data_IF_077621174773
#
_entry.id   IF_077621174773
#
_cell.length_a   1.000
_cell.length_b   1.000
_cell.length_c   1.000
_cell.angle_alpha   90.00
_cell.angle_beta   90.00
_cell.angle_gamma   90.00
#
_symmetry.space_group_name_H-M   'P 1'
#
loop_
_entity.id
_entity.type
_entity.pdbx_description
1 polymer ?
#
# COMPACT_ATOMS: atom_id res chain seq x y z
N UNK A 1 0.03 20.41 -1.78
CA UNK A 1 0.23 18.91 -1.30
C UNK A 1 0.45 17.85 -2.47
N UNK A 2 1.30 16.94 -2.01
CA UNK A 2 1.05 15.35 -2.64
C UNK A 2 1.15 14.25 -1.89
N UNK A 3 0.71 13.10 -2.70
CA UNK A 3 0.51 11.99 -2.10
C UNK A 3 1.40 10.58 -2.46
N UNK A 4 2.28 10.08 -2.13
CA UNK A 4 2.64 8.49 -3.09
C UNK A 4 1.73 7.26 -2.00
N UNK A 5 1.00 6.94 -2.90
CA UNK A 5 0.31 5.62 -2.46
C UNK A 5 0.83 4.61 -2.82
N UNK A 6 2.25 4.29 -3.77
CA UNK A 6 2.74 3.54 -4.05
C UNK A 6 4.06 3.50 -2.74
N UNK A 7 4.63 2.26 -2.49
CA UNK A 7 6.25 2.80 -1.30
C UNK A 7 7.09 3.25 -2.02
N UNK A 8 7.49 4.43 -0.97
CA UNK A 8 8.78 4.56 -1.72
C UNK A 8 10.03 4.14 -1.32
N UNK A 9 11.24 4.54 -2.23
CA UNK A 9 12.13 4.05 -2.32
C UNK A 9 13.50 4.30 -1.08
N UNK A 10 14.05 3.46 -0.43
CA UNK A 10 16.01 3.90 0.21
C UNK A 10 16.93 4.65 -0.74
N UNK A 11 17.70 5.65 0.44
CA UNK A 11 18.73 6.65 -0.39
C UNK A 11 19.37 5.41 -1.78
N UNK A 12 19.25 4.01 -0.85
CA UNK A 12 20.52 3.37 -1.99
C UNK A 12 20.38 2.44 -3.42
N UNK A 13 18.25 2.92 -3.24
CA UNK A 13 18.07 2.24 -4.47
C UNK A 13 18.00 3.66 -5.20
N UNK A 14 17.43 4.76 -4.87
CA UNK A 14 17.22 5.95 -5.73
C UNK A 14 18.43 6.09 -5.93
N UNK A 15 19.62 6.43 -5.45
CA UNK A 15 21.19 6.22 -5.77
C UNK A 15 20.93 5.97 -7.36
N UNK A 16 20.60 5.03 -8.00
CA UNK A 16 20.61 4.40 -8.68
C UNK A 16 19.59 4.40 -9.99
N UNK A 17 18.76 6.08 -9.56
CA UNK A 17 18.04 6.37 -10.67
C UNK A 17 18.58 8.14 -11.27
N UNK A 18 19.22 7.73 -12.73
CA UNK A 18 19.66 9.00 -13.09
C UNK A 18 19.40 10.41 -12.39
N UNK A 19 17.92 10.82 -12.76
CA UNK A 19 17.09 11.76 -12.35
C UNK A 19 16.96 12.04 -10.77
N UNK A 20 17.33 11.33 -9.70
CA UNK A 20 17.49 11.46 -8.52
C UNK A 20 17.10 12.62 -7.73
N UNK A 21 18.33 13.71 -8.42
CA UNK A 21 18.20 14.90 -7.44
C UNK A 21 17.29 15.86 -8.32
N UNK A 22 16.75 15.84 -9.62
CA UNK A 22 16.08 16.27 -10.17
C UNK A 22 14.31 15.75 -9.45
N UNK A 23 13.87 14.73 -9.58
CA UNK A 23 13.02 14.24 -8.62
C UNK A 23 12.72 14.65 -7.15
N UNK A 24 13.98 14.56 -6.52
CA UNK A 24 14.11 15.19 -4.78
C UNK A 24 13.35 16.67 -4.70
N UNK A 25 14.24 16.93 -5.72
CA UNK A 25 13.82 18.38 -6.20
C UNK A 25 12.54 19.28 -6.23
N UNK A 26 11.76 18.32 -7.19
CA UNK A 26 10.14 18.87 -7.98
C UNK A 26 9.60 18.06 -6.73
N UNK A 27 9.85 17.04 -5.75
CA UNK A 27 9.02 16.41 -4.47
C UNK A 27 9.00 17.71 -3.03
N UNK A 28 10.45 17.99 -3.38
CA UNK A 28 10.17 19.51 -2.65
C UNK A 28 9.86 20.86 -2.98
N UNK A 29 9.23 20.59 -4.22
CA UNK A 29 8.36 21.86 -4.48
C UNK A 29 6.83 21.61 -3.87
N UNK A 30 6.09 20.80 -3.39
CA UNK A 30 5.26 20.49 -2.74
C UNK A 30 5.18 21.37 -1.28
N UNK A 31 4.42 21.48 -0.75
CA UNK A 31 4.08 22.37 0.54
C UNK A 31 3.90 21.41 1.77
N UNK A 32 3.27 20.17 1.24
CA UNK A 32 2.90 18.75 2.16
C UNK A 32 3.27 17.49 0.79
N UNK A 33 4.52 16.98 1.85
CA UNK A 33 4.11 15.32 1.12
C UNK A 33 4.13 14.16 1.98
N UNK A 34 2.85 13.28 1.38
CA UNK A 34 2.66 12.26 2.52
C UNK A 34 2.43 11.07 2.12
N UNK A 35 3.08 9.89 2.75
CA UNK A 35 3.11 8.94 2.31
C UNK A 35 2.00 7.79 3.40
N UNK A 36 2.51 6.39 2.58
CA UNK A 36 1.51 5.27 3.30
C UNK A 36 2.11 4.68 5.16
N UNK A 37 3.07 4.80 5.01
CA UNK A 37 4.00 4.36 6.52
C UNK A 37 5.17 5.38 6.71
N UNK A 38 5.15 5.45 7.87
CA UNK A 38 6.57 5.94 8.92
C UNK A 38 8.08 5.30 8.22
N UNK A 39 7.51 4.30 7.77
CA UNK A 39 9.10 4.10 7.14
C UNK A 39 9.40 4.93 5.57
N UNK A 40 8.35 4.80 4.70
CA UNK A 40 8.80 5.44 3.54
C UNK A 40 8.90 7.12 3.75
N UNK A 41 7.84 7.81 4.81
CA UNK A 41 8.67 8.95 5.32
C UNK A 41 9.91 8.89 5.39
N UNK A 42 10.26 8.22 6.53
CA UNK A 42 11.79 7.95 6.67
C UNK A 42 12.21 7.95 6.03
N UNK A 43 12.44 7.08 4.73
CA UNK A 43 13.46 6.75 3.65
C UNK A 43 12.96 8.29 2.27
N UNK A 44 12.20 8.72 2.73
CA UNK A 44 11.79 10.06 1.33
C UNK A 44 12.56 11.25 2.65
N UNK A 45 12.93 11.43 3.98
CA UNK A 45 13.54 12.25 4.14
C UNK A 45 15.38 12.04 4.31
N UNK A 46 15.52 11.05 4.31
CA UNK A 46 17.01 10.30 3.82
C UNK A 46 17.34 10.54 2.55
N UNK A 47 16.64 10.52 1.51
CA UNK A 47 16.50 11.05 0.26
C UNK A 47 16.63 12.38 -0.05
N UNK A 48 15.95 12.96 0.99
CA UNK A 48 16.12 14.19 0.80
C UNK A 48 17.22 15.12 1.35
N UNK A 49 17.46 14.47 2.36
CA UNK A 49 19.16 15.18 2.84
C UNK A 49 19.88 14.60 1.73
N UNK A 50 20.21 13.68 1.43
CA UNK A 50 21.48 12.91 0.55
C UNK A 50 21.43 14.00 -0.77
N UNK A 51 20.15 13.87 -1.67
CA UNK A 51 19.65 14.23 -3.48
C UNK A 51 19.25 15.53 -3.22
N UNK A 52 18.29 16.45 -2.27
CA UNK A 52 17.94 17.43 -3.04
C UNK A 52 18.61 18.49 -2.65
N UNK A 53 20.13 18.82 -1.84
CA UNK A 53 20.66 19.59 -1.47
C UNK A 53 19.82 20.85 -0.44
N UNK A 54 18.84 20.41 0.31
CA UNK A 54 18.27 21.28 1.28
C UNK A 54 18.51 20.80 2.64
N UNK A 55 17.99 21.44 3.50
CA UNK A 55 18.38 21.20 5.18
C UNK A 55 16.90 19.88 5.49
N UNK A 56 17.06 19.21 6.03
CA UNK A 56 15.95 18.73 6.41
C UNK A 56 16.08 18.42 8.26
N UNK A 57 14.93 19.31 8.95
CA UNK A 57 15.02 19.12 9.96
C UNK A 57 13.62 18.22 10.86
N UNK A 58 13.83 17.29 11.68
CA UNK A 58 12.71 16.49 11.54
C UNK A 58 11.54 16.27 10.34
N UNK A 59 10.54 16.22 10.61
CA UNK A 59 9.70 16.14 9.13
C UNK A 59 9.73 17.56 8.18
N UNK A 60 10.14 18.29 8.04
CA UNK A 60 10.51 19.53 7.52
C UNK A 60 11.85 19.35 6.57
N UNK A 61 11.30 19.67 5.60
CA UNK A 61 12.63 20.06 4.50
C UNK A 61 12.74 21.47 4.32
N UNK A 62 13.68 22.04 4.43
CA UNK A 62 14.01 23.47 4.92
C UNK A 62 14.49 23.94 2.75
N UNK A 63 13.40 24.46 2.41
CA UNK A 63 14.15 25.37 0.72
C UNK A 63 14.45 26.60 1.25
N UNK A 64 14.70 27.27 -0.24
CA UNK A 64 15.06 28.28 0.06
C UNK A 64 13.80 29.33 -0.54
N UNK A 65 13.08 29.79 0.68
CA UNK A 65 11.88 30.57 0.92
C UNK A 65 10.66 29.81 1.42
N UNK A 66 10.78 28.61 1.59
CA UNK A 66 9.66 27.25 2.22
C UNK A 66 10.21 26.35 2.98
N UNK A 67 9.45 25.87 3.50
CA UNK A 67 9.03 24.17 3.92
C UNK A 67 8.06 23.77 3.63
N UNK A 68 8.53 22.11 3.60
CA UNK A 68 7.86 21.17 2.95
C UNK A 68 7.47 20.50 4.31
N UNK A 69 6.49 20.25 4.53
CA UNK A 69 5.99 19.44 5.69
C UNK A 69 5.98 17.81 5.06
N UNK A 70 7.08 16.54 5.21
CA UNK A 70 6.59 15.41 5.19
C UNK A 70 5.92 14.61 6.13
N UNK A 71 4.88 13.94 5.80
CA UNK A 71 4.09 13.12 7.14
C UNK A 71 3.33 11.44 6.52
N UNK A 72 2.91 10.89 7.66
CA UNK A 72 3.06 9.53 7.16
C UNK A 72 1.33 9.30 7.47
N UNK A 73 0.24 9.29 6.43
CA UNK A 73 -1.35 9.44 6.81
C UNK A 73 -1.49 8.19 6.13
N UNK A 74 -1.82 6.97 6.41
CA UNK A 74 -2.60 6.11 5.64
C UNK A 74 -3.92 5.67 4.44
N UNK A 75 -4.01 5.83 3.98
CA UNK A 75 -5.09 5.87 3.44
C UNK A 75 -5.74 4.81 3.55
N UNK A 76 -7.26 5.35 4.52
CA UNK A 76 -8.23 4.56 4.80
C UNK A 76 -9.32 4.28 3.75
N UNK A 77 -10.46 3.26 3.87
CA UNK A 77 -11.35 3.38 3.17
C UNK A 77 -12.93 3.67 3.61
N UNK A 78 -14.09 3.98 3.13
CA UNK A 78 -15.39 4.37 3.90
C UNK A 78 -15.69 2.81 4.30
N UNK A 79 -15.26 2.38 5.62
CA UNK A 79 -15.89 0.92 5.98
C UNK A 79 -17.16 1.20 6.03
N UNK A 80 -18.35 2.22 6.96
CA UNK A 80 -19.32 2.60 6.97
C UNK A 80 -19.88 1.76 5.87
N UNK A 81 -19.53 2.99 4.54
CA UNK A 81 -20.72 2.39 3.33
C UNK A 81 -20.04 1.08 3.06
N UNK A 82 -19.03 0.25 3.09
CA UNK A 82 -18.83 -0.86 2.91
C UNK A 82 -19.58 -1.77 3.40
N UNK A 83 -19.58 -1.68 4.34
CA UNK A 83 -20.38 -2.42 5.62
C UNK A 83 -21.71 -2.57 5.79
N UNK A 84 -22.32 -1.45 5.14
CA UNK A 84 -23.81 -0.84 4.57
C UNK A 84 -24.00 -1.80 2.91
N UNK A 85 -23.15 -1.74 2.28
CA UNK A 85 -23.07 -2.24 1.05
C UNK A 85 -23.11 -3.84 1.01
N UNK A 86 -22.43 -4.33 1.96
CA UNK A 86 -22.22 -5.79 2.32
C UNK A 86 -23.60 -6.51 3.05
N UNK A 87 -23.84 -5.94 4.01
CA UNK A 87 -25.46 -6.21 4.67
C UNK A 87 -26.51 -5.84 3.70
N UNK A 88 -26.69 -4.92 2.46
CA UNK A 88 -28.21 -4.89 1.59
C UNK A 88 -28.08 -6.59 0.56
N UNK A 89 -26.12 -6.28 0.06
CA UNK A 89 -25.85 -7.88 -0.72
C UNK A 89 -26.44 -9.10 0.41
N UNK A 90 -26.51 -9.73 1.15
CA UNK A 90 -26.64 -10.94 1.82
C UNK A 90 -27.83 -11.57 1.80
N UNK A 91 -29.02 -10.90 0.90
CA UNK A 91 -29.84 -11.31 0.82
C UNK A 91 -30.24 -11.84 -0.75
N UNK A 92 -29.21 -11.50 -1.29
CA UNK A 92 -29.58 -11.05 -3.25
C UNK A 92 -29.44 -12.62 -3.38
N UNK A 93 -30.66 -12.64 -4.67
CA UNK A 93 -30.26 -13.78 -5.58
C UNK A 93 -29.04 -14.61 -5.80
N UNK A 94 -28.01 -13.50 -6.13
CA UNK A 94 -26.59 -13.43 -6.57
C UNK A 94 -25.89 -14.26 -5.47
N UNK A 95 -25.89 -13.96 -3.99
CA UNK A 95 -25.33 -14.51 -2.73
C UNK A 95 -25.71 -15.90 -2.67
N UNK A 96 -27.19 -16.33 -2.55
CA UNK A 96 -27.75 -17.27 -2.20
C UNK A 96 -27.28 -18.38 -3.58
N UNK A 97 -26.94 -18.23 -4.78
CA UNK A 97 -26.76 -19.18 -5.83
C UNK A 97 -25.47 -19.35 -5.30
N UNK A 98 -24.37 -18.84 -5.16
CA UNK A 98 -23.00 -18.48 -4.82
C UNK A 98 -22.60 -19.75 -3.42
N UNK A 99 -23.75 -19.47 -2.93
CA UNK A 99 -23.44 -20.23 -1.28
C UNK A 99 -23.85 -21.60 -1.69
N UNK A 100 -25.17 -21.68 -2.03
CA UNK A 100 -25.66 -22.90 -2.65
C UNK A 100 -24.58 -24.14 -3.81
N UNK A 101 -23.93 -23.11 -4.63
CA UNK A 101 -22.77 -23.29 -5.28
C UNK A 101 -22.00 -24.37 -4.54
N UNK A 102 -21.28 -23.89 -3.65
CA UNK A 102 -20.13 -24.66 -2.54
C UNK A 102 -20.79 -25.80 -1.80
N UNK A 103 -21.93 -25.96 -2.03
CA UNK A 103 -22.31 -27.49 -1.24
C UNK A 103 -21.76 -27.69 0.14
N UNK A 104 -21.95 -26.80 0.86
CA UNK A 104 -21.12 -26.87 2.04
C UNK A 104 -19.42 -27.30 2.12
N UNK A 105 -18.94 -26.47 1.20
CA UNK A 105 -17.70 -27.01 1.43
C UNK A 105 -17.23 -25.06 1.58
N UNK A 106 -16.15 -25.47 1.91
CA UNK A 106 -15.18 -23.93 3.01
C UNK A 106 -14.92 -22.89 1.48
N UNK A 107 -15.69 -21.74 1.16
CA UNK A 107 -14.67 -20.62 0.23
C UNK A 107 -13.72 -19.98 0.39
N UNK A 108 -12.22 -19.71 -0.18
CA UNK A 108 -10.92 -19.47 -0.42
C UNK A 108 -11.06 -18.05 -1.27
N UNK A 109 -11.45 -17.09 -1.15
CA UNK A 109 -11.69 -15.44 -2.15
C UNK A 109 -10.01 -14.75 -1.79
N UNK A 110 -10.11 -14.28 -2.36
CA UNK A 110 -8.69 -12.89 -2.94
C UNK A 110 -9.05 -12.34 -4.12
N UNK A 111 -9.07 -11.18 -3.77
CA UNK A 111 -9.11 -10.05 -4.92
C UNK A 111 -7.44 -9.32 -4.98
N UNK A 112 -7.46 -9.23 -6.32
CA UNK A 112 -6.14 -8.69 -6.52
C UNK A 112 -5.70 -8.20 -7.75
N UNK A 113 -4.93 -7.52 -8.36
CA UNK A 113 -4.39 -7.38 -9.78
C UNK A 113 -3.51 -8.54 -10.09
N UNK A 114 -3.55 -8.98 -11.19
CA UNK A 114 -2.36 -9.68 -11.39
C UNK A 114 -1.40 -8.89 -11.82
N UNK A 115 -0.02 -8.67 -10.89
CA UNK A 115 1.09 -8.11 -10.85
C UNK A 115 1.58 -8.83 -9.82
N UNK A 116 3.47 -8.71 -10.41
CA UNK A 116 4.22 -9.63 -9.41
C UNK A 116 4.15 -9.15 -8.24
N UNK A 117 4.59 -7.80 -7.59
CA UNK A 117 4.11 -7.21 -6.57
C UNK A 117 3.14 -7.58 -5.31
N UNK A 118 1.86 -8.49 -6.09
CA UNK A 118 0.55 -8.95 -5.32
C UNK A 118 0.97 -10.23 -4.30
N UNK A 119 2.07 -10.99 -4.91
CA UNK A 119 2.52 -12.22 -4.37
C UNK A 119 1.26 -13.71 -4.66
N UNK A 120 0.86 -13.51 -5.52
CA UNK A 120 -0.50 -14.18 -5.54
C UNK A 120 0.11 -16.07 -5.75
N UNK A 121 1.11 -15.85 -6.48
CA UNK A 121 1.36 -17.18 -6.48
C UNK A 121 1.91 -17.87 -5.28
N UNK A 122 2.43 -17.12 -4.32
CA UNK A 122 3.17 -17.69 -2.83
C UNK A 122 1.97 -18.02 -2.29
N UNK A 123 0.43 -17.15 -2.23
CA UNK A 123 -0.67 -17.42 -1.38
C UNK A 123 -1.45 -18.64 -1.94
N UNK A 124 -0.79 -19.32 -3.41
CA UNK A 124 -1.65 -20.56 -3.93
C UNK A 124 -0.77 -21.50 -3.73
N UNK A 125 0.95 -21.12 -3.18
CA UNK A 125 1.60 -22.29 -2.84
C UNK A 125 1.31 -22.87 -1.36
N UNK A 126 1.12 -21.49 -0.29
CA UNK A 126 0.62 -21.34 0.83
C UNK A 126 -0.46 -22.34 1.45
N UNK A 127 -1.45 -22.09 0.35
CA UNK A 127 -2.77 -22.69 0.07
C UNK A 127 -2.48 -23.90 -0.05
N UNK A 128 -1.83 -24.46 -0.74
CA UNK A 128 -1.51 -25.84 -1.40
C UNK A 128 -1.00 -26.37 -0.11
N UNK A 129 0.01 -26.19 0.44
CA UNK A 129 0.53 -26.80 1.64
C UNK A 129 -0.03 -26.72 3.03
N UNK A 130 -0.86 -25.75 3.04
CA UNK A 130 -1.83 -26.00 4.30
C UNK A 130 -2.95 -27.15 3.58
N UNK A 131 -3.61 -27.53 2.78
CA UNK A 131 -4.30 -29.08 2.07
C UNK A 131 -3.31 -29.92 2.17
N UNK A 132 -2.29 -29.47 1.85
CA UNK A 132 -1.15 -30.97 2.06
C UNK A 132 -0.92 -31.55 3.60
N UNK A 133 -1.39 -30.69 4.34
CA UNK A 133 -1.00 -30.85 5.81
C UNK A 133 -2.47 -31.01 6.84
N UNK A 134 -3.15 -30.64 6.02
CA UNK A 134 -4.37 -30.71 6.84
C UNK A 134 -5.89 -31.09 5.71
N UNK A 135 -5.35 -32.16 5.28
CA UNK A 135 -5.80 -33.32 4.33
C UNK A 135 -7.75 -33.30 4.54
N UNK A 136 -8.11 -33.04 6.43
CA UNK A 136 -9.38 -33.22 6.35
C UNK A 136 -10.28 -31.74 6.52
N UNK A 137 -10.90 -31.60 6.48
CA UNK A 137 -11.83 -29.97 6.57
C UNK A 137 -11.52 -29.45 7.80
N UNK A 138 -11.57 -28.13 8.79
CA UNK A 138 -11.84 -28.16 10.04
C UNK A 138 -13.77 -28.76 10.40
N UNK A 139 -13.87 -29.25 11.82
CA UNK A 139 -15.22 -29.27 12.12
C UNK A 139 -16.03 -28.12 11.31
#
# INVERSE_FOLDING_TARGET
>A
GFFLHIPFVPPSVLDALPPARALMRSLCAYDVVGFQTRTHLQDFLDCARRFSGFTVKGEEVVTEGRRVHAMADPIGIDAPSFARIAARSTGTEYIRRMKDSLTGRALAISAERLDYSKACRIAFEGFARLLARFPQPPP
#
